data_IF_577787876665
#
_entry.id   IF_577787876665
#
_cell.length_a   1.000
_cell.length_b   1.000
_cell.length_c   1.000
_cell.angle_alpha   90.00
_cell.angle_beta   90.00
_cell.angle_gamma   90.00
#
_symmetry.space_group_name_H-M   'P 1'
#
loop_
_entity.id
_entity.type
_entity.pdbx_description
1 polymer ?
#
# COMPACT_ATOMS: atom_id res chain seq x y z
N UNK A 1 -18.80 17.97 2.43
CA UNK A 1 -17.86 16.95 2.76
C UNK A 1 -17.78 16.65 4.18
N UNK A 2 -18.60 15.66 5.14
CA UNK A 2 -18.89 15.52 6.53
C UNK A 2 -17.39 13.96 6.80
N UNK A 3 -17.25 14.07 8.17
CA UNK A 3 -16.06 13.45 8.31
C UNK A 3 -16.91 12.33 8.56
N UNK A 4 -18.44 12.02 9.16
CA UNK A 4 -18.62 10.95 8.91
C UNK A 4 -19.03 10.38 7.53
N UNK A 5 -19.12 10.77 6.24
CA UNK A 5 -18.95 10.80 5.15
C UNK A 5 -17.90 9.79 4.83
N UNK A 6 -16.40 10.25 5.00
CA UNK A 6 -15.48 9.54 5.30
C UNK A 6 -15.43 8.22 5.62
N UNK A 7 -16.64 8.50 7.12
CA UNK A 7 -16.31 6.57 7.22
C UNK A 7 -17.14 5.69 7.12
N UNK A 8 -18.10 6.62 6.03
CA UNK A 8 -18.98 5.56 5.25
C UNK A 8 -18.20 4.94 4.20
N UNK A 9 -17.06 4.52 4.80
CA UNK A 9 -16.29 3.34 3.84
C UNK A 9 -16.57 3.75 2.62
N UNK A 10 -16.09 4.34 2.08
CA UNK A 10 -16.50 4.26 0.20
C UNK A 10 -15.30 3.58 -0.09
N UNK A 11 -15.26 2.29 -0.65
CA UNK A 11 -14.26 1.41 -0.95
C UNK A 11 -13.00 1.86 -2.00
N UNK A 12 -12.02 1.64 -1.49
CA UNK A 12 -10.98 1.86 -2.06
C UNK A 12 -9.82 0.82 -2.72
N UNK A 13 -9.40 0.69 -3.64
CA UNK A 13 -8.44 -0.47 -3.99
C UNK A 13 -6.90 0.12 -3.75
N UNK A 14 -6.35 -1.14 -3.07
CA UNK A 14 -5.00 -0.42 -2.93
C UNK A 14 -4.47 -2.19 -3.82
N UNK A 15 -3.06 -1.17 -4.87
CA UNK A 15 -2.42 -2.35 -5.52
C UNK A 15 -1.13 -1.64 -5.37
N UNK A 16 -0.42 -2.91 -4.63
CA UNK A 16 1.23 -2.45 -3.80
C UNK A 16 1.96 -3.39 -4.77
N UNK A 17 2.80 -2.92 -5.30
CA UNK A 17 3.87 -3.92 -5.24
C UNK A 17 5.42 -3.68 -4.84
N UNK A 18 6.41 -4.37 -4.40
CA UNK A 18 7.73 -4.63 -3.63
C UNK A 18 8.26 -4.80 -3.88
N UNK A 19 9.72 -4.31 -3.63
CA UNK A 19 10.84 -5.37 -4.40
C UNK A 19 11.70 -5.22 -3.16
N UNK A 20 12.43 -6.62 -3.09
CA UNK A 20 13.05 -7.11 -2.13
C UNK A 20 14.64 -7.60 -2.45
N UNK A 21 14.97 -8.36 -2.07
CA UNK A 21 16.03 -9.65 -2.18
C UNK A 21 15.79 -10.43 -1.15
N UNK A 22 14.69 -11.16 -2.52
CA UNK A 22 14.49 -12.56 -2.11
C UNK A 22 15.52 -14.03 -2.20
N UNK A 23 16.00 -13.99 -2.83
CA UNK A 23 17.75 -14.36 -2.76
C UNK A 23 18.12 -15.77 -1.73
N UNK A 24 18.29 -15.05 -0.51
CA UNK A 24 18.34 -15.58 0.30
C UNK A 24 16.95 -16.48 0.80
N UNK A 25 15.89 -16.31 0.63
CA UNK A 25 14.28 -16.81 1.20
C UNK A 25 14.45 -17.78 0.23
N UNK A 26 14.73 -17.41 -0.93
CA UNK A 26 14.80 -18.94 -2.64
C UNK A 26 15.95 -19.65 -2.27
N UNK A 27 17.36 -19.47 -1.95
CA UNK A 27 18.15 -20.31 -1.67
C UNK A 27 17.82 -21.65 -0.78
N UNK A 28 17.21 -20.58 0.29
CA UNK A 28 17.21 -21.92 1.70
C UNK A 28 16.16 -22.06 1.77
N UNK A 29 14.82 -21.63 0.89
CA UNK A 29 13.51 -22.44 1.28
C UNK A 29 12.99 -22.20 2.49
N UNK A 30 12.85 -20.85 2.78
CA UNK A 30 13.02 -20.39 4.48
C UNK A 30 11.99 -19.56 4.51
N UNK A 31 10.88 -19.80 4.95
CA UNK A 31 9.77 -18.63 4.95
C UNK A 31 9.89 -18.25 5.87
N UNK A 32 10.84 -17.72 6.95
CA UNK A 32 10.78 -16.71 7.72
C UNK A 32 11.88 -15.36 6.90
N UNK A 33 12.42 -15.83 5.66
CA UNK A 33 13.03 -14.83 5.17
C UNK A 33 12.06 -13.96 3.99
N UNK A 34 11.36 -14.81 4.21
CA UNK A 34 10.28 -14.35 3.13
C UNK A 34 9.32 -13.18 3.41
N UNK A 35 9.14 -12.02 2.63
CA UNK A 35 7.92 -11.17 2.78
C UNK A 35 6.48 -11.50 3.13
N UNK A 36 6.47 -11.25 4.56
CA UNK A 36 4.97 -11.62 5.21
C UNK A 36 3.63 -10.91 4.46
N UNK A 37 3.43 -11.23 3.18
CA UNK A 37 2.40 -10.47 2.61
C UNK A 37 1.05 -10.29 3.35
N UNK A 38 1.06 -11.18 4.19
CA UNK A 38 -0.52 -11.10 5.29
C UNK A 38 -0.13 -10.03 6.86
N UNK A 39 1.33 -10.11 7.09
CA UNK A 39 1.31 -9.10 7.79
C UNK A 39 1.17 -7.42 7.37
N UNK A 40 1.73 -7.24 6.22
CA UNK A 40 1.49 -6.28 5.27
C UNK A 40 -0.11 -6.12 4.98
N UNK A 41 -0.72 -7.09 4.70
CA UNK A 41 -2.06 -6.48 4.58
C UNK A 41 -2.70 -6.17 5.45
N UNK A 42 -2.60 -6.59 7.04
CA UNK A 42 -3.25 -6.58 8.03
C UNK A 42 -2.49 -4.88 8.28
N UNK A 43 -1.68 -4.50 7.81
CA UNK A 43 -0.97 -2.97 8.80
C UNK A 43 -1.82 -2.27 7.55
N UNK A 44 -1.82 -2.61 6.68
CA UNK A 44 -2.52 -2.03 5.71
C UNK A 44 -3.78 -1.11 5.83
N UNK A 45 -4.58 -2.72 6.52
CA UNK A 45 -5.81 -2.43 6.98
C UNK A 45 -5.96 -1.68 7.87
N UNK A 46 -5.37 -1.91 8.91
CA UNK A 46 -5.19 -1.08 10.22
C UNK A 46 -5.10 -0.20 9.99
N UNK A 47 -4.22 0.55 9.00
CA UNK A 47 -4.01 2.09 9.35
C UNK A 47 -5.23 3.02 8.37
N UNK A 48 -5.56 2.03 7.01
CA UNK A 48 -7.21 2.69 6.50
C UNK A 48 -8.02 2.98 7.64
N UNK A 49 -8.58 2.08 8.32
CA UNK A 49 -9.50 1.81 9.05
C UNK A 49 -9.03 2.80 10.44
N UNK A 50 -8.16 3.00 10.72
CA UNK A 50 -7.51 4.31 11.93
C UNK A 50 -7.68 5.54 11.37
N UNK A 51 -7.51 5.63 10.06
CA UNK A 51 -7.02 7.05 8.98
C UNK A 51 -8.58 7.74 9.07
N UNK A 52 -7.75 9.28 9.24
CA UNK A 52 -9.09 10.20 8.63
C UNK A 52 -8.38 11.06 7.88
N UNK A 53 -7.46 10.48 7.17
CA UNK A 53 -7.01 11.33 6.20
C UNK A 53 -7.95 11.82 5.15
N UNK A 54 -7.93 13.36 4.42
CA UNK A 54 -9.01 13.75 3.72
C UNK A 54 -8.27 13.48 2.19
N UNK A 55 -7.33 13.07 1.76
CA UNK A 55 -6.39 13.02 0.47
C UNK A 55 -5.74 11.57 0.48
N UNK A 56 -6.39 10.69 -0.46
CA UNK A 56 -5.38 9.53 -0.58
C UNK A 56 -4.08 9.51 -1.02
N UNK A 57 -3.64 11.05 -1.36
CA UNK A 57 -2.47 10.97 -1.85
C UNK A 57 -1.34 11.23 -0.02
N UNK A 58 -2.46 11.43 0.98
CA UNK A 58 -1.62 11.49 2.25
C UNK A 58 -1.85 9.92 2.59
N UNK A 59 -2.72 9.38 2.12
CA UNK A 59 -3.09 8.09 2.81
C UNK A 59 -1.83 7.03 1.67
N UNK A 60 -1.33 7.50 0.65
CA UNK A 60 -0.51 6.49 0.00
C UNK A 60 0.78 6.68 0.37
N UNK A 61 1.29 8.21 1.10
CA UNK A 61 2.64 8.09 1.71
C UNK A 61 2.99 7.72 2.70
N UNK A 62 1.58 7.28 3.73
CA UNK A 62 1.74 7.07 4.85
C UNK A 62 1.69 4.95 4.64
N UNK A 63 1.42 4.79 3.85
CA UNK A 63 1.30 3.53 3.39
C UNK A 63 2.96 3.36 2.98
N UNK A 64 2.98 4.07 1.87
CA UNK A 64 4.93 3.72 1.59
C UNK A 64 5.68 3.73 2.56
N UNK A 65 5.45 4.84 3.70
CA UNK A 65 6.51 4.86 4.80
C UNK A 65 6.41 3.51 5.08
N UNK A 66 5.32 3.61 5.72
CA UNK A 66 5.13 2.36 6.92
C UNK A 66 5.70 0.73 6.56
N UNK A 67 5.07 0.56 5.27
CA UNK A 67 5.95 -0.90 4.34
C UNK A 67 7.29 -0.23 4.16
N UNK A 68 7.96 0.62 3.89
CA UNK A 68 9.31 0.53 4.02
C UNK A 68 10.12 0.32 5.19
N UNK A 69 9.44 1.20 6.00
CA UNK A 69 10.15 0.93 7.50
C UNK A 69 9.73 0.15 8.63
N UNK A 70 8.98 -0.77 8.04
CA UNK A 70 8.19 -2.11 8.78
C UNK A 70 8.84 -3.24 8.65
N UNK A 71 8.74 -3.17 7.57
CA UNK A 71 9.22 -4.65 6.51
C UNK A 71 10.51 -4.65 6.00
N UNK A 72 11.10 -5.67 5.58
CA UNK A 72 12.24 -5.92 4.52
C UNK A 72 12.03 -5.45 3.03
N UNK A 73 11.60 -4.09 2.84
CA UNK A 73 11.55 -4.13 1.22
C UNK A 73 12.44 -3.16 0.96
N UNK A 74 12.82 -2.51 0.20
CA UNK A 74 13.78 -2.17 -0.25
C UNK A 74 12.82 -0.44 -1.13
N UNK A 75 11.99 -1.02 -2.11
CA UNK A 75 11.20 -0.16 -2.81
C UNK A 75 9.69 -0.68 -2.81
N UNK A 76 9.05 0.19 -2.75
CA UNK A 76 7.64 0.09 -2.93
C UNK A 76 6.61 1.03 -3.89
N UNK A 77 5.52 0.15 -4.57
CA UNK A 77 4.69 1.38 -5.62
C UNK A 77 3.70 1.18 -4.57
N UNK A 78 2.75 2.26 -4.70
CA UNK A 78 1.54 2.00 -3.77
C UNK A 78 0.53 3.07 -5.20
N UNK A 79 -0.34 2.09 -5.38
CA UNK A 79 -1.75 2.59 -6.41
C UNK A 79 -2.70 2.28 -5.50
N UNK A 80 -3.20 3.56 -5.22
CA UNK A 80 -4.83 3.80 -4.17
C UNK A 80 -5.90 4.04 -5.40
N UNK A 81 -6.58 3.41 -5.25
CA UNK A 81 -7.81 3.79 -6.81
C UNK A 81 -9.14 4.15 -5.75
N UNK A 82 -10.17 5.29 -5.66
CA UNK A 82 -11.29 5.52 -5.34
C UNK A 82 -12.15 5.23 -6.77
N UNK A 83 -13.09 4.51 -6.74
CA UNK A 83 -14.35 4.52 -7.58
C UNK A 83 -14.81 5.59 -7.51
N UNK A 84 -15.40 5.76 -8.83
CA UNK A 84 -16.31 6.98 -8.94
C UNK A 84 -17.21 6.76 -9.53
N UNK A 85 -18.78 7.79 -9.44
CA UNK A 85 -19.41 7.70 -10.24
C UNK A 85 -19.80 8.52 -11.42
N UNK A 86 -18.82 9.09 -12.04
CA UNK A 86 -18.38 10.22 -13.32
C UNK A 86 -18.36 9.43 -14.34
N UNK A 87 -19.10 9.48 -15.28
CA UNK A 87 -19.82 8.77 -15.78
C UNK A 87 -18.40 8.23 -17.95
N UNK A 88 -17.29 8.91 -17.22
CA UNK A 88 -16.28 9.16 -17.95
C UNK A 88 -14.76 8.09 -17.23
N UNK A 89 -15.26 7.51 -15.97
CA UNK A 89 -14.19 7.17 -15.36
C UNK A 89 -14.56 5.77 -14.92
N UNK A 90 -13.88 5.16 -14.36
CA UNK A 90 -14.55 3.90 -13.66
C UNK A 90 -14.13 4.59 -12.25
N UNK A 91 -12.74 4.82 -12.10
CA UNK A 91 -11.89 5.36 -10.96
C UNK A 91 -10.94 6.41 -10.88
N UNK A 92 -10.85 6.78 -10.26
CA UNK A 92 -9.94 7.94 -10.16
C UNK A 92 -8.72 7.49 -8.73
N UNK A 93 -7.34 8.12 -9.33
CA UNK A 93 -6.42 7.52 -7.91
C UNK A 93 -5.47 8.13 -8.04
N UNK A 94 -4.34 7.67 -7.39
CA UNK A 94 -2.82 8.05 -7.17
C UNK A 94 -1.86 6.72 -7.41
N UNK A 95 -1.16 7.22 -7.53
CA UNK A 95 0.40 6.06 -7.40
C UNK A 95 1.69 6.69 -7.31
N UNK A 96 2.34 6.05 -6.41
CA UNK A 96 3.72 6.52 -6.19
C UNK A 96 4.42 6.20 -6.17
N UNK A 97 6.09 6.10 -6.20
CA UNK A 97 7.07 4.89 -5.70
C UNK A 97 7.98 5.55 -5.08
N UNK A 98 8.40 4.84 -3.71
CA UNK A 98 9.05 5.22 -2.91
C UNK A 98 10.03 4.16 -2.25
N UNK A 99 11.87 4.54 -1.76
CA UNK A 99 12.80 3.75 -1.92
C UNK A 99 13.71 3.54 -3.58
N UNK A 100 14.24 2.45 -3.22
CA UNK A 100 15.26 2.15 -4.14
C UNK A 100 14.90 0.83 -5.21
N UNK A 101 14.82 0.59 -6.01
CA UNK A 101 14.39 -0.90 -6.63
C UNK A 101 15.77 -1.05 -6.85
N UNK A 102 16.47 -1.91 -6.10
CA UNK A 102 17.82 -2.30 -6.39
C UNK A 102 17.85 -3.97 -6.93
N UNK A 103 17.66 -3.69 -8.02
CA UNK A 103 17.41 -5.53 -8.85
C UNK A 103 19.04 -5.91 -9.42
N UNK A 104 19.86 -5.38 -8.98
CA UNK A 104 21.40 -5.62 -9.15
C UNK A 104 21.72 -6.98 -8.24
#
# INVERSE_FOLDING_TARGET
VYDWERNIRQPLVFDIEMATDVKAAAEEDDLTKAIDYAAISQRVIELVESSSFQLIETLAEHLAAIILKEFRVGWVQIRVLKPTAVAEADAVGVQIQRGHANLG
#
